data_IF_400442710171
#
_entry.id   IF_400442710171
#
_cell.length_a   1.000
_cell.length_b   1.000
_cell.length_c   1.000
_cell.angle_alpha   90.00
_cell.angle_beta   90.00
_cell.angle_gamma   90.00
#
_symmetry.space_group_name_H-M   'P 1'
#
loop_
_entity.id
_entity.type
_entity.pdbx_description
1 polymer ?
#
# COMPACT_ATOMS: atom_id res chain seq x y z
N UNK A 1 8.44 -18.89 -17.00
CA UNK A 1 7.36 -19.00 -17.71
C UNK A 1 6.30 -17.73 -17.14
N UNK A 2 5.32 -17.45 -18.15
CA UNK A 2 4.72 -16.23 -18.03
C UNK A 2 3.80 -16.92 -16.91
N UNK A 3 2.75 -15.54 -16.56
CA UNK A 3 1.68 -16.20 -15.47
C UNK A 3 0.45 -16.47 -16.51
N UNK A 4 0.20 -15.87 -17.58
CA UNK A 4 -0.90 -16.09 -18.63
C UNK A 4 -2.63 -16.34 -17.96
N UNK A 5 -2.39 -15.46 -16.93
CA UNK A 5 -3.84 -15.43 -16.42
C UNK A 5 -5.05 -15.47 -17.26
N UNK A 6 -6.00 -15.75 -16.90
CA UNK A 6 -7.62 -15.52 -17.85
C UNK A 6 -8.21 -14.36 -16.91
N UNK A 7 -8.86 -13.72 -18.05
CA UNK A 7 -10.13 -12.75 -17.09
C UNK A 7 -10.92 -12.66 -17.75
N UNK A 8 -12.04 -12.71 -16.94
CA UNK A 8 -13.31 -12.81 -17.18
C UNK A 8 -14.07 -11.30 -16.46
N UNK A 9 -14.78 -11.06 -17.38
CA UNK A 9 -15.79 -10.17 -16.75
C UNK A 9 -17.13 -10.36 -17.13
N UNK A 10 -17.80 -10.52 -15.42
CA UNK A 10 -19.28 -10.70 -15.29
C UNK A 10 -20.49 -9.58 -15.78
N UNK A 11 -21.81 -9.80 -16.11
CA UNK A 11 -22.83 -9.08 -16.93
C UNK A 11 -22.97 -7.78 -15.96
N UNK A 12 -22.37 -8.23 -14.19
CA UNK A 12 -22.92 -7.32 -13.38
C UNK A 12 -21.43 -6.21 -13.37
N UNK A 13 -20.62 -6.69 -13.94
CA UNK A 13 -19.60 -6.01 -14.39
C UNK A 13 -18.32 -6.08 -12.99
N UNK A 14 -18.17 -6.92 -12.42
CA UNK A 14 -16.98 -7.71 -11.69
C UNK A 14 -16.25 -8.40 -12.40
N UNK A 15 -14.87 -8.13 -12.13
CA UNK A 15 -13.30 -8.31 -12.93
C UNK A 15 -13.39 -9.67 -12.33
N UNK A 16 -12.75 -10.79 -12.91
CA UNK A 16 -12.35 -12.09 -12.79
C UNK A 16 -11.14 -12.87 -13.40
N UNK A 17 -10.23 -12.86 -12.40
CA UNK A 17 -9.10 -13.41 -12.77
C UNK A 17 -8.88 -14.23 -12.39
N UNK A 18 -8.16 -15.63 -13.15
CA UNK A 18 -7.93 -16.46 -12.88
C UNK A 18 -6.53 -17.72 -12.96
N UNK A 19 -5.45 -18.05 -12.36
CA UNK A 19 -4.42 -18.66 -12.65
C UNK A 19 -4.48 -20.46 -11.74
N UNK A 20 -4.40 -21.08 -12.94
CA UNK A 20 -4.14 -22.00 -12.55
C UNK A 20 -2.66 -22.76 -11.82
N UNK A 21 -2.39 -23.61 -10.96
CA UNK A 21 -0.97 -23.74 -10.63
C UNK A 21 -1.28 -24.76 -10.00
N UNK A 22 -0.52 -26.23 -9.85
CA UNK A 22 -0.50 -27.76 -9.51
C UNK A 22 0.81 -27.54 -8.49
N UNK A 23 1.16 -26.72 -7.84
CA UNK A 23 2.01 -26.61 -6.98
C UNK A 23 2.09 -27.34 -5.65
N UNK A 24 0.67 -26.81 -5.23
CA UNK A 24 0.51 -27.26 -4.09
C UNK A 24 -1.11 -27.69 -4.01
N UNK A 25 -1.49 -28.58 -3.62
CA UNK A 25 -3.04 -28.62 -3.16
C UNK A 25 -4.08 -27.09 -2.83
N UNK A 26 -4.00 -26.26 -3.33
CA UNK A 26 -4.04 -25.02 -2.60
C UNK A 26 -4.51 -23.89 -3.19
N UNK A 27 -5.42 -23.29 -3.31
CA UNK A 27 -6.08 -22.04 -4.04
C UNK A 27 -6.22 -20.35 -3.26
N UNK A 28 -5.32 -19.84 -3.26
CA UNK A 28 -5.48 -18.34 -3.04
C UNK A 28 -6.38 -17.40 -3.29
N UNK A 29 -7.07 -16.76 -2.71
CA UNK A 29 -8.24 -16.10 -2.81
C UNK A 29 -7.89 -14.61 -2.76
N UNK A 30 -8.09 -13.63 -3.70
CA UNK A 30 -8.42 -12.17 -3.54
C UNK A 30 -9.47 -11.33 -3.79
N UNK A 31 -10.24 -10.77 -2.91
CA UNK A 31 -11.26 -9.97 -3.01
C UNK A 31 -10.87 -8.30 -2.91
N UNK A 32 -10.88 -7.85 -3.96
CA UNK A 32 -11.02 -6.49 -4.24
C UNK A 32 -11.62 -5.42 -4.76
N UNK A 33 -12.42 -4.43 -3.74
CA UNK A 33 -13.26 -3.24 -3.88
C UNK A 33 -12.45 -2.13 -4.01
N UNK A 34 -12.63 -1.34 -5.18
CA UNK A 34 -12.14 0.38 -4.74
C UNK A 34 -13.02 0.95 -3.83
N UNK A 35 -12.52 0.89 -2.78
CA UNK A 35 -13.12 1.19 -1.39
C UNK A 35 -12.53 1.42 -0.57
N UNK A 36 -10.52 2.00 -0.69
CA UNK A 36 -9.73 2.33 0.04
C UNK A 36 -9.93 3.51 1.34
N UNK A 37 -9.16 3.74 1.84
CA UNK A 37 -9.15 4.87 2.51
C UNK A 37 -9.20 6.25 1.97
N UNK A 38 -8.77 6.26 0.77
CA UNK A 38 -9.25 7.34 -0.24
C UNK A 38 -10.92 8.07 -0.47
N UNK A 39 -11.78 7.12 -0.22
CA UNK A 39 -13.11 7.10 -0.35
C UNK A 39 -13.93 7.27 0.88
N UNK A 40 -13.20 7.22 1.94
CA UNK A 40 -13.84 7.82 3.06
C UNK A 40 -13.99 9.29 2.94
N UNK A 41 -14.91 9.60 3.12
CA UNK A 41 -16.02 10.74 3.10
C UNK A 41 -15.04 11.97 4.46
N UNK A 42 -15.19 13.15 3.97
CA UNK A 42 -14.57 14.21 4.41
C UNK A 42 -15.42 14.13 5.98
N UNK A 43 -14.42 14.26 7.06
CA UNK A 43 -14.70 14.18 8.01
C UNK A 43 -15.24 13.28 9.06
N UNK A 44 -15.08 12.01 7.73
CA UNK A 44 -14.93 10.66 8.61
C UNK A 44 -13.91 9.45 8.07
N UNK A 45 -12.81 10.25 8.08
CA UNK A 45 -11.69 9.40 8.38
C UNK A 45 -11.64 8.48 8.71
N UNK A 46 -11.10 7.37 8.04
CA UNK A 46 -10.89 5.81 8.63
C UNK A 46 -11.91 5.10 9.05
N UNK A 47 -13.41 5.23 8.18
CA UNK A 47 -14.26 5.02 8.14
C UNK A 47 -14.15 3.32 7.15
N UNK A 48 -13.28 3.34 6.22
CA UNK A 48 -12.98 1.83 5.62
C UNK A 48 -11.88 1.22 5.95
N UNK A 49 -11.07 1.87 7.26
CA UNK A 49 -10.37 0.74 7.89
C UNK A 49 -11.20 0.26 9.04
N UNK A 50 -12.21 0.98 9.85
CA UNK A 50 -13.16 0.34 11.03
C UNK A 50 -14.08 -0.50 10.38
N UNK A 51 -13.95 -0.46 9.35
CA UNK A 51 -15.21 -1.42 7.90
C UNK A 51 -14.15 -2.69 7.66
N UNK A 52 -13.30 -2.56 7.90
CA UNK A 52 -12.25 -4.03 7.45
C UNK A 52 -11.60 -4.43 8.86
N UNK A 53 -12.43 -3.82 10.07
CA UNK A 53 -12.17 -4.39 10.81
C UNK A 53 -13.44 -5.08 12.13
N UNK A 54 -14.21 -4.95 11.11
CA UNK A 54 -15.74 -5.22 11.41
C UNK A 54 -16.53 -6.10 10.60
N UNK A 55 -15.65 -6.12 9.41
CA UNK A 55 -16.90 -6.62 7.77
C UNK A 55 -17.25 -8.54 8.15
N UNK A 56 -16.23 -9.07 8.82
CA UNK A 56 -16.07 -10.64 9.01
C UNK A 56 -16.59 -10.88 10.22
N UNK A 57 -17.54 -9.82 10.97
CA UNK A 57 -18.12 -10.25 12.04
C UNK A 57 -19.82 -10.47 12.61
N UNK A 58 -19.99 -10.67 11.01
CA UNK A 58 -21.28 -11.36 10.81
C UNK A 58 -21.86 -10.75 9.59
N UNK A 59 -22.91 -11.75 9.08
CA UNK A 59 -23.51 -11.60 7.87
C UNK A 59 -24.74 -11.70 8.57
N UNK A 60 -25.56 -11.70 7.06
CA UNK A 60 -27.57 -11.71 7.28
C UNK A 60 -27.68 -13.25 7.73
N UNK A 61 -27.42 -14.18 7.78
CA UNK A 61 -27.30 -16.06 7.49
C UNK A 61 -26.36 -15.82 9.13
N UNK A 62 -24.62 -15.41 8.68
CA UNK A 62 -24.06 -15.97 9.83
C UNK A 62 -23.54 -15.07 11.41
N UNK A 63 -23.17 -15.64 12.15
CA UNK A 63 -22.69 -14.95 13.00
C UNK A 63 -20.88 -14.51 13.48
N UNK A 64 -20.51 -13.65 14.29
CA UNK A 64 -19.14 -13.52 13.95
C UNK A 64 -17.83 -15.46 14.15
N UNK A 65 -18.63 -15.70 15.59
CA UNK A 65 -18.92 -17.30 16.10
C UNK A 65 -18.75 -18.52 14.43
N UNK A 66 -20.09 -17.98 14.06
CA UNK A 66 -20.18 -19.63 12.64
C UNK A 66 -18.80 -19.19 11.79
N UNK A 67 -18.68 -17.91 11.34
CA UNK A 67 -17.64 -17.03 10.29
C UNK A 67 -16.48 -17.72 11.27
N UNK A 68 -16.19 -17.76 12.18
CA UNK A 68 -14.54 -17.77 12.89
C UNK A 68 -14.72 -19.36 12.91
N UNK A 69 -15.34 -20.47 12.68
CA UNK A 69 -15.67 -21.73 12.95
C UNK A 69 -15.77 -22.67 12.11
N UNK A 70 -16.16 -21.71 10.95
CA UNK A 70 -16.24 -21.91 9.13
C UNK A 70 -14.70 -21.88 8.84
N UNK A 71 -14.22 -21.14 9.09
CA UNK A 71 -12.55 -20.63 8.81
C UNK A 71 -11.12 -21.67 9.72
N UNK A 72 -11.59 -21.30 10.63
CA UNK A 72 -10.84 -22.03 11.85
C UNK A 72 -10.55 -23.63 12.04
N UNK A 73 -11.83 -24.34 11.40
CA UNK A 73 -12.23 -25.54 11.34
C UNK A 73 -11.44 -25.92 9.86
N UNK A 74 -11.11 -25.07 8.97
CA UNK A 74 -10.40 -25.18 7.44
C UNK A 74 -8.84 -24.73 7.83
N UNK A 75 -8.31 -24.54 9.14
CA UNK A 75 -6.96 -23.99 9.21
C UNK A 75 -6.64 -22.83 7.76
N UNK A 76 -7.70 -21.79 7.88
CA UNK A 76 -7.57 -20.93 7.15
C UNK A 76 -7.85 -19.67 7.89
N UNK A 77 -6.99 -18.56 7.77
CA UNK A 77 -6.48 -17.35 7.99
C UNK A 77 -7.27 -16.23 7.00
N UNK A 78 -8.38 -15.57 7.26
CA UNK A 78 -8.60 -14.36 6.24
C UNK A 78 -8.23 -13.17 6.77
N UNK A 79 -7.13 -12.58 5.66
CA UNK A 79 -6.56 -11.02 5.82
C UNK A 79 -7.81 -10.08 5.57
N UNK A 80 -7.73 -9.20 6.06
CA UNK A 80 -8.53 -8.14 5.60
C UNK A 80 -8.24 -6.83 5.87
N UNK A 81 -7.65 -6.51 4.56
CA UNK A 81 -6.66 -4.41 4.47
C UNK A 81 -7.41 -3.58 3.54
N UNK A 82 -6.87 -2.26 4.15
CA UNK A 82 -7.10 -1.42 3.18
C UNK A 82 -5.95 -0.49 3.04
N UNK A 83 -5.41 -0.80 1.59
CA UNK A 83 -4.37 1.24 0.84
C UNK A 83 -5.52 1.96 0.77
N UNK A 84 -4.61 3.24 -0.21
CA UNK A 84 -5.28 4.21 -0.50
C UNK A 84 -6.51 3.99 -1.17
N UNK A 85 -6.33 2.99 -2.38
CA UNK A 85 -7.23 2.77 -3.39
C UNK A 85 -8.49 1.91 -3.00
N UNK A 86 -7.62 0.46 -2.07
CA UNK A 86 -8.54 -0.82 -2.48
C UNK A 86 -8.67 -1.24 -0.65
N UNK A 87 -9.82 -1.55 -0.98
CA UNK A 87 -10.21 -2.66 0.47
C UNK A 87 -10.50 -4.20 -0.13
N UNK A 88 -9.64 -4.97 0.55
CA UNK A 88 -9.22 -6.53 0.13
C UNK A 88 -9.83 -7.50 1.79
N UNK A 89 -10.25 -8.60 0.89
CA UNK A 89 -10.33 -9.74 1.70
C UNK A 89 -9.04 -10.92 1.21
N UNK A 90 -8.44 -11.34 1.83
CA UNK A 90 -7.17 -12.29 1.39
C UNK A 90 -7.61 -13.38 2.36
N UNK A 91 -7.46 -14.39 1.20
CA UNK A 91 -7.34 -16.27 2.38
C UNK A 91 -6.66 -17.15 1.60
N UNK A 92 -6.23 -17.75 1.92
CA UNK A 92 -5.73 -19.55 1.24
C UNK A 92 -6.26 -20.61 1.37
N UNK A 93 -7.02 -21.40 0.96
CA UNK A 93 -7.55 -22.66 1.57
C UNK A 93 -7.30 -23.84 0.43
N UNK A 94 -7.67 -25.04 1.17
CA UNK A 94 -7.38 -26.14 0.33
C UNK A 94 -8.34 -26.47 -1.34
N UNK A 95 -7.81 -27.15 -2.15
CA UNK A 95 -8.58 -27.17 -2.81
C UNK A 95 -10.06 -27.23 -2.90
N UNK A 96 -10.22 -28.35 -2.38
CA UNK A 96 -11.90 -28.91 -2.30
C UNK A 96 -12.12 -27.97 -1.10
N UNK A 97 -11.94 -27.11 -0.72
CA UNK A 97 -12.78 -25.66 0.29
C UNK A 97 -12.84 -24.42 -0.24
N UNK A 98 -12.74 -24.71 -1.88
CA UNK A 98 -12.19 -23.23 -2.70
C UNK A 98 -14.01 -22.80 -2.68
N UNK A 99 -14.93 -23.82 -2.78
CA UNK A 99 -16.46 -23.38 -3.36
C UNK A 99 -17.32 -22.81 -2.62
N UNK A 100 -17.02 -23.43 -0.98
CA UNK A 100 -18.30 -22.80 -0.07
C UNK A 100 -17.31 -21.77 0.67
N UNK A 101 -15.61 -21.80 0.55
CA UNK A 101 -15.07 -20.13 0.83
C UNK A 101 -15.04 -19.58 0.01
N UNK A 102 -15.07 -19.23 -1.33
CA UNK A 102 -15.07 -18.38 -1.86
C UNK A 102 -16.85 -17.79 -1.98
N UNK A 103 -18.10 -19.21 -1.62
CA UNK A 103 -18.88 -18.10 -0.86
C UNK A 103 -19.27 -17.50 0.37
N UNK A 104 -18.49 -18.06 1.20
CA UNK A 104 -18.74 -16.91 2.74
C UNK A 104 -18.18 -15.79 2.37
N UNK A 105 -16.81 -15.82 1.93
CA UNK A 105 -16.32 -14.62 1.33
C UNK A 105 -17.36 -13.49 0.17
N UNK A 106 -18.07 -14.47 -0.22
CA UNK A 106 -19.34 -13.14 -1.18
C UNK A 106 -20.13 -12.61 0.21
N UNK A 107 -20.49 -13.77 0.76
CA UNK A 107 -21.23 -12.98 2.36
C UNK A 107 -20.44 -12.13 2.94
N UNK A 108 -19.55 -12.04 3.39
CA UNK A 108 -18.84 -11.34 3.95
C UNK A 108 -18.70 -9.60 3.38
N UNK A 109 -18.03 -9.89 2.15
CA UNK A 109 -17.78 -8.48 1.40
C UNK A 109 -19.01 -7.92 0.67
N UNK A 110 -19.90 -8.85 0.46
CA UNK A 110 -21.64 -7.91 0.12
C UNK A 110 -22.50 -7.51 0.53
N UNK A 111 -22.67 -8.42 2.19
CA UNK A 111 -23.54 -8.25 3.25
C UNK A 111 -23.29 -8.55 4.85
N UNK A 112 -22.51 -8.06 4.65
CA UNK A 112 -22.09 -7.79 6.36
C UNK A 112 -23.00 -6.73 7.13
N UNK A 113 -23.45 -7.74 8.45
CA UNK A 113 -24.18 -7.56 9.12
C UNK A 113 -23.97 -6.02 10.23
N UNK A 114 -22.73 -6.22 10.48
CA UNK A 114 -22.07 -4.98 10.92
C UNK A 114 -22.83 -4.78 12.42
N UNK A 115 -22.60 -5.82 13.30
CA UNK A 115 -23.11 -5.82 14.70
C UNK A 115 -22.90 -4.87 15.57
N UNK A 116 -23.48 -4.23 16.10
CA UNK A 116 -23.19 -2.72 17.08
C UNK A 116 -22.31 -3.34 18.15
N UNK A 117 -22.08 -4.37 18.83
CA UNK A 117 -21.16 -4.67 19.68
C UNK A 117 -20.13 -4.84 19.41
N UNK A 118 -19.55 -5.68 18.26
CA UNK A 118 -18.61 -5.72 17.25
C UNK A 118 -17.97 -4.18 16.91
N UNK A 119 -18.47 -3.57 16.48
CA UNK A 119 -18.46 -2.08 16.42
C UNK A 119 -17.79 -1.16 17.19
N UNK A 120 -18.51 -1.37 18.57
CA UNK A 120 -18.13 -1.07 19.72
C UNK A 120 -16.41 -1.30 19.78
N UNK A 121 -16.26 -2.91 20.16
CA UNK A 121 -15.21 -3.17 20.50
C UNK A 121 -14.09 -2.95 19.44
N UNK A 122 -14.32 -2.85 18.42
CA UNK A 122 -13.30 -2.82 17.11
C UNK A 122 -13.06 -0.79 17.05
N UNK A 123 -13.93 -0.02 17.65
CA UNK A 123 -13.11 0.90 17.57
C UNK A 123 -12.40 1.60 19.14
N UNK A 124 -13.03 0.86 20.43
CA UNK A 124 -11.71 0.73 20.90
C UNK A 124 -10.71 0.41 21.13
N UNK A 125 -10.63 -1.08 19.71
CA UNK A 125 -9.17 -1.02 19.28
C UNK A 125 -8.36 -0.39 18.47
N UNK A 126 -9.04 0.20 17.62
CA UNK A 126 -8.43 1.07 16.83
C UNK A 126 -7.98 1.90 17.18
N UNK A 127 -8.77 3.09 18.66
CA UNK A 127 -8.33 3.99 19.58
C UNK A 127 -7.03 3.66 19.76
N UNK A 128 -7.14 2.41 20.52
CA UNK A 128 -5.84 1.90 21.22
C UNK A 128 -4.63 1.78 19.99
N UNK A 129 -4.93 1.51 18.98
CA UNK A 129 -3.51 1.53 18.05
C UNK A 129 -3.43 3.34 17.59
N UNK A 130 -4.63 4.08 17.40
CA UNK A 130 -3.90 5.27 17.29
C UNK A 130 -2.84 5.62 18.43
N UNK A 131 -3.77 5.59 19.87
CA UNK A 131 -2.64 5.83 21.07
C UNK A 131 -1.52 5.96 20.95
N UNK A 132 -1.39 3.93 20.49
CA UNK A 132 0.19 3.46 20.50
C UNK A 132 1.11 3.85 19.04
N UNK A 133 0.57 4.67 18.17
CA UNK A 133 0.93 5.31 16.71
C UNK A 133 1.33 6.59 17.34
N UNK A 134 0.52 7.72 18.21
CA UNK A 134 1.09 8.79 18.40
C UNK A 134 2.12 8.20 19.32
N UNK A 135 2.75 7.84 20.22
CA UNK A 135 3.61 7.50 21.03
C UNK A 135 4.98 6.48 20.34
N UNK A 136 5.17 6.63 18.71
CA UNK A 136 5.57 6.08 18.01
C UNK A 136 6.36 7.32 17.57
N UNK A 137 7.62 8.03 17.46
CA UNK A 137 8.68 8.57 16.59
C UNK A 137 8.40 8.17 14.90
N UNK A 138 8.79 7.27 14.85
CA UNK A 138 8.69 6.42 13.10
C UNK A 138 7.41 6.83 12.45
N UNK A 139 6.02 6.67 12.97
CA UNK A 139 5.48 6.76 12.87
C UNK A 139 4.52 8.04 12.74
N UNK A 140 4.52 9.35 13.63
CA UNK A 140 4.24 10.52 13.71
C UNK A 140 5.44 11.12 12.62
N UNK A 141 6.38 11.05 12.31
CA UNK A 141 7.35 11.77 11.12
C UNK A 141 6.92 11.23 10.36
N UNK A 142 6.70 9.69 10.03
CA UNK A 142 5.79 9.11 8.18
C UNK A 142 4.17 10.19 8.12
N UNK A 143 3.54 10.18 8.89
CA UNK A 143 2.55 10.61 9.00
C UNK A 143 2.08 12.34 9.02
N UNK A 144 3.05 13.01 9.69
CA UNK A 144 3.37 14.19 9.16
C UNK A 144 3.52 14.77 8.37
N UNK A 145 5.31 13.89 7.49
CA UNK A 145 5.71 14.19 6.32
C UNK A 145 4.35 14.22 5.14
N UNK A 146 3.40 12.68 5.39
CA UNK A 146 2.05 12.61 4.45
C UNK A 146 1.70 13.84 4.49
N UNK A 147 0.67 14.39 5.61
CA UNK A 147 0.15 15.83 5.50
C UNK A 147 0.75 16.96 5.14
N UNK A 148 2.07 16.96 4.89
CA UNK A 148 2.77 17.95 4.26
C UNK A 148 2.89 17.63 2.97
N UNK A 149 3.02 16.43 2.80
CA UNK A 149 3.26 16.63 1.06
C UNK A 149 2.01 16.55 0.05
N UNK A 150 1.04 16.29 1.52
CA UNK A 150 -0.49 16.00 0.72
C UNK A 150 -1.06 17.19 1.31
N UNK A 151 -1.53 18.45 1.30
CA UNK A 151 -2.35 19.55 2.45
C UNK A 151 -3.54 19.37 1.70
N UNK A 152 -4.16 20.41 2.12
CA UNK A 152 -5.64 20.47 1.77
C UNK A 152 -6.67 19.71 1.75
N UNK A 153 -7.14 18.63 2.95
CA UNK A 153 -7.34 17.82 2.83
C UNK A 153 -7.09 16.47 1.60
N UNK A 154 -6.18 16.86 1.18
CA UNK A 154 -6.25 15.71 0.09
C UNK A 154 -5.96 14.11 0.68
N UNK A 155 -6.68 13.09 0.27
CA UNK A 155 -6.67 12.07 0.58
C UNK A 155 -5.24 10.74 0.25
N UNK A 156 -4.11 11.19 -0.16
CA UNK A 156 -2.88 11.00 0.52
C UNK A 156 -2.54 11.46 1.45
N UNK A 157 -2.59 12.58 2.16
CA UNK A 157 -2.38 13.34 3.50
C UNK A 157 -3.08 12.71 4.34
N UNK A 158 -4.28 12.16 4.51
CA UNK A 158 -5.03 11.65 6.04
C UNK A 158 -4.56 10.34 6.27
N UNK A 159 -4.67 10.32 7.32
CA UNK A 159 -4.50 9.29 8.41
C UNK A 159 -5.25 8.25 7.99
N UNK A 160 -4.78 6.93 7.23
CA UNK A 160 -6.30 5.44 6.77
C UNK A 160 -7.21 5.36 7.86
N UNK A 161 -6.60 5.06 9.56
CA UNK A 161 -7.29 4.78 10.50
C UNK A 161 -7.65 5.91 11.11
N UNK A 162 -7.95 6.83 10.63
CA UNK A 162 -8.16 8.60 10.98
C UNK A 162 -7.87 9.21 12.08
N UNK A 163 -8.47 10.09 13.15
CA UNK A 163 -8.31 10.40 14.45
C UNK A 163 -9.28 9.93 15.41
N UNK A 164 -8.65 9.57 16.87
CA UNK A 164 -9.13 9.33 17.47
C UNK A 164 -10.80 10.20 17.70
N UNK A 165 -10.56 11.37 17.67
CA UNK A 165 -12.33 12.15 18.22
C UNK A 165 -12.98 12.08 16.27
N UNK A 166 -12.61 11.26 15.03
CA UNK A 166 -13.30 10.86 14.27
C UNK A 166 -13.59 9.41 14.56
N UNK A 167 -13.12 8.72 14.79
CA UNK A 167 -13.08 7.18 14.99
C UNK A 167 -14.19 7.03 16.22
N UNK A 168 -13.95 8.03 17.39
CA UNK A 168 -15.31 8.04 18.20
C UNK A 168 -16.59 8.23 17.68
N UNK A 169 -16.80 9.46 16.79
CA UNK A 169 -18.17 9.88 16.03
C UNK A 169 -18.10 8.82 15.21
N UNK A 170 -17.97 7.44 14.64
CA UNK A 170 -18.62 6.74 13.35
C UNK A 170 -19.52 6.24 13.86
N UNK A 171 -20.52 5.94 14.05
CA UNK A 171 -21.99 5.13 13.71
C UNK A 171 -21.61 4.02 13.28
N UNK A 172 -22.90 2.82 13.52
CA UNK A 172 -22.91 2.05 12.08
C UNK A 172 -23.56 2.42 11.21
N UNK A 173 -23.88 3.49 10.74
CA UNK A 173 -24.87 4.35 9.77
C UNK A 173 -24.35 4.53 8.86
N UNK A 174 -22.74 5.02 9.32
CA UNK A 174 -21.98 5.88 8.59
C UNK A 174 -21.22 4.88 7.55
N UNK A 175 -20.76 3.41 8.57
CA UNK A 175 -19.44 2.41 8.27
C UNK A 175 -20.67 1.65 6.87
N UNK A 176 -21.86 1.70 7.52
CA UNK A 176 -22.58 0.84 6.41
C UNK A 176 -23.26 1.62 4.87
N UNK A 177 -22.71 3.22 5.53
CA UNK A 177 -23.55 3.87 4.26
C UNK A 177 -21.92 4.31 3.18
N UNK A 178 -21.12 3.88 3.84
CA UNK A 178 -19.91 3.54 2.77
C UNK A 178 -19.65 2.23 1.80
N UNK A 179 -20.36 0.97 2.82
CA UNK A 179 -20.11 -0.04 2.22
C UNK A 179 -21.75 0.16 1.03
N UNK A 180 -22.78 0.09 2.01
CA UNK A 180 -23.65 0.98 0.46
C UNK A 180 -23.43 1.64 -0.67
N UNK A 181 -22.06 2.82 -0.33
CA UNK A 181 -22.12 3.77 -1.27
C UNK A 181 -20.78 2.89 -2.71
N UNK A 182 -19.83 2.35 -2.02
CA UNK A 182 -18.73 1.83 -2.33
C UNK A 182 -18.50 0.15 -2.82
N UNK A 183 -19.63 -0.84 -2.27
CA UNK A 183 -19.24 -1.98 -2.59
C UNK A 183 -19.96 -2.72 -4.15
N UNK A 184 -19.81 -1.54 -4.84
CA UNK A 184 -21.27 -2.30 -5.64
C UNK A 184 -20.05 -3.69 -6.54
N UNK A 185 -20.84 -4.32 -7.34
CA UNK A 185 -20.41 -5.55 -8.46
C UNK A 185 -19.49 -5.06 -9.15
N UNK A 186 -19.58 -3.92 -9.77
CA UNK A 186 -18.49 -3.56 -11.12
C UNK A 186 -16.86 -2.88 -10.15
N UNK A 187 -16.78 -2.58 -8.71
CA UNK A 187 -15.92 -2.41 -8.34
C UNK A 187 -15.09 -3.90 -7.72
N UNK A 188 -15.59 -4.80 -7.85
CA UNK A 188 -14.91 -5.54 -7.54
C UNK A 188 -14.33 -6.56 -8.36
N UNK A 189 -13.00 -6.65 -7.99
CA UNK A 189 -11.70 -7.61 -8.62
C UNK A 189 -11.21 -8.84 -7.78
N UNK A 190 -11.88 -9.80 -8.48
CA UNK A 190 -11.91 -10.93 -8.04
C UNK A 190 -11.06 -12.31 -8.86
N UNK A 191 -9.94 -12.14 -7.79
CA UNK A 191 -8.36 -13.19 -8.35
C UNK A 191 -8.95 -14.42 -7.86
N UNK A 192 -8.05 -15.61 -8.62
CA UNK A 192 -8.06 -17.28 -7.49
C UNK A 192 -6.95 -17.44 -8.48
N UNK A 193 -6.04 -17.73 -7.25
CA UNK A 193 -4.55 -18.44 -7.98
C UNK A 193 -4.38 -19.68 -7.20
N UNK A 194 -4.34 -20.90 -7.91
CA UNK A 194 -3.99 -22.45 -7.28
C UNK A 194 -4.55 -23.14 -8.14
N UNK A 195 -4.26 -24.55 -7.36
CA UNK A 195 -5.18 -25.76 -7.82
C UNK A 195 -6.36 -26.07 -7.82
N UNK A 196 -6.92 -25.33 -9.12
CA UNK A 196 -8.57 -25.21 -9.68
C UNK A 196 -8.61 -24.41 -10.63
N UNK A 197 -9.13 -25.77 -11.54
CA UNK A 197 -9.28 -25.13 -12.95
C UNK A 197 -10.15 -24.19 -13.27
N UNK A 198 -9.38 -23.11 -14.62
CA UNK A 198 -10.12 -21.65 -14.96
C UNK A 198 -11.49 -21.63 -15.06
N UNK A 199 -11.76 -22.81 -16.17
CA UNK A 199 -13.70 -22.58 -16.17
C UNK A 199 -13.92 -22.89 -15.07
N UNK A 200 -13.82 -23.87 -14.13
CA UNK A 200 -14.34 -23.95 -12.82
C UNK A 200 -14.17 -22.78 -12.17
N UNK A 201 -13.22 -22.40 -11.89
CA UNK A 201 -12.92 -20.96 -10.78
C UNK A 201 -13.80 -20.13 -11.42
N UNK A 202 -14.18 -19.69 -12.81
CA UNK A 202 -14.82 -18.51 -12.83
C UNK A 202 -16.25 -19.14 -12.94
N UNK A 203 -16.87 -20.30 -13.22
CA UNK A 203 -18.44 -21.02 -12.78
C UNK A 203 -18.90 -20.56 -11.83
N UNK A 204 -18.25 -20.79 -10.64
CA UNK A 204 -18.23 -20.54 -8.95
C UNK A 204 -18.05 -19.32 -8.61
N UNK A 205 -17.15 -18.88 -9.19
CA UNK A 205 -17.28 -16.91 -9.53
C UNK A 205 -18.78 -16.05 -9.92
N UNK A 206 -18.91 -16.88 -11.29
CA UNK A 206 -20.07 -16.28 -12.04
C UNK A 206 -21.58 -16.17 -10.73
N UNK A 207 -21.36 -17.79 -10.09
CA UNK A 207 -22.49 -17.91 -8.85
C UNK A 207 -22.49 -17.08 -7.94
N UNK A 208 -20.98 -16.90 -7.45
CA UNK A 208 -21.36 -16.29 -5.94
C UNK A 208 -21.58 -14.73 -6.34
N UNK A 209 -20.89 -14.18 -7.64
CA UNK A 209 -20.90 -12.73 -7.51
C UNK A 209 -22.00 -12.13 -8.91
N UNK A 210 -22.24 -13.34 -9.36
CA UNK A 210 -23.04 -12.83 -10.98
C UNK A 210 -24.25 -12.34 -10.28
N UNK A 211 -24.78 -12.33 -9.52
CA UNK A 211 -26.04 -11.75 -8.78
C UNK A 211 -26.14 -10.24 -8.76
N UNK A 212 -27.45 -9.82 -8.79
CA UNK A 212 -27.31 -8.13 -8.35
C UNK A 212 -27.02 -7.27 -9.46
N UNK A 213 -27.20 -6.26 -10.06
CA UNK A 213 -26.79 -4.79 -10.68
C UNK A 213 -27.51 -3.80 -9.70
N UNK A 214 -25.80 -3.07 -9.33
CA UNK A 214 -25.81 -1.83 -9.26
C UNK A 214 -25.44 -0.81 -9.67
N UNK A 215 -25.41 0.60 -9.81
CA UNK A 215 -25.03 1.31 -10.56
C UNK A 215 -23.44 1.22 -9.90
N UNK A 216 -22.61 1.85 -10.85
CA UNK A 216 -21.09 1.68 -10.29
C UNK A 216 -21.23 3.22 -10.01
N UNK A 217 -20.66 3.38 -8.47
CA UNK A 217 -20.34 4.54 -7.57
C UNK A 217 -19.68 5.83 -8.08
N UNK A 218 -19.82 6.59 -8.17
CA UNK A 218 -18.92 7.99 -8.71
C UNK A 218 -17.29 7.71 -7.95
N UNK A 219 -16.64 7.77 -9.41
CA UNK A 219 -15.32 8.27 -9.30
C UNK A 219 -14.75 8.71 -7.84
N UNK A 220 -13.37 8.03 -7.26
CA UNK A 220 -13.10 9.21 -5.98
C UNK A 220 -12.01 10.30 -6.89
N UNK A 221 -12.68 11.37 -6.15
CA UNK A 221 -12.04 12.72 -6.70
C UNK A 221 -10.88 12.86 -6.04
N UNK A 222 -9.50 12.28 -7.15
CA UNK A 222 -8.45 12.58 -6.67
C UNK A 222 -7.77 13.79 -7.60
N UNK A 223 -7.46 14.90 -7.45
CA UNK A 223 -6.29 15.86 -7.70
C UNK A 223 -5.28 15.49 -7.66
N UNK A 224 -4.39 15.77 -8.51
CA UNK A 224 -3.04 15.91 -8.54
C UNK A 224 -2.51 16.88 -7.41
N UNK A 225 -1.33 16.44 -6.43
CA UNK A 225 -1.22 17.16 -5.62
C UNK A 225 -0.02 18.71 -5.95
N UNK A 226 -0.08 19.37 -5.49
CA UNK A 226 0.99 20.96 -5.71
C UNK A 226 2.47 20.32 -5.53
N UNK A 227 3.20 20.49 -5.82
CA UNK A 227 4.58 20.28 -5.45
C UNK A 227 4.94 21.25 -4.61
N UNK A 228 5.87 20.68 -3.39
CA UNK A 228 6.54 21.99 -2.36
C UNK A 228 7.62 22.45 -3.59
N UNK A 229 7.38 23.95 -3.46
CA UNK A 229 8.34 25.05 -4.15
C UNK A 229 9.38 25.42 -3.16
N UNK A 230 9.37 25.08 -2.02
CA UNK A 230 10.44 25.36 -1.68
C UNK A 230 10.44 24.35 -0.21
N UNK A 231 11.74 24.28 0.78
CA UNK A 231 12.05 23.24 1.77
C UNK A 231 11.33 23.21 2.87
N UNK A 232 10.32 22.35 3.44
CA UNK A 232 10.00 22.38 4.66
C UNK A 232 10.21 21.80 5.74
N UNK A 233 10.22 21.85 6.63
CA UNK A 233 10.67 21.45 8.17
C UNK A 233 9.65 21.05 9.29
N UNK A 234 9.46 20.48 10.18
CA UNK A 234 8.99 20.23 10.99
C UNK A 234 9.45 19.21 11.92
N UNK A 235 9.58 19.66 13.28
CA UNK A 235 10.10 19.06 14.70
C UNK A 235 8.96 18.88 15.20
N UNK A 236 8.75 17.47 15.72
CA UNK A 236 8.08 17.19 16.72
C UNK A 236 8.58 16.26 17.51
N UNK A 237 8.77 17.66 19.14
CA UNK A 237 9.57 17.35 20.41
C UNK A 237 8.85 15.96 21.15
N UNK A 238 9.72 14.50 21.10
CA UNK A 238 9.03 13.61 21.96
C UNK A 238 10.19 13.09 22.68
N UNK A 239 10.20 13.75 23.70
CA UNK A 239 11.47 14.24 24.73
C UNK A 239 11.67 12.80 25.80
N UNK A 240 10.84 12.08 25.75
CA UNK A 240 10.89 10.51 26.55
C UNK A 240 10.98 9.10 25.41
N UNK A 241 11.92 9.74 24.52
CA UNK A 241 12.47 8.69 23.50
C UNK A 241 13.82 8.61 23.79
N UNK A 242 14.71 7.39 23.26
CA UNK A 242 16.05 7.35 22.47
C UNK A 242 16.19 7.50 21.92
N UNK A 243 15.30 7.86 20.88
CA UNK A 243 15.75 7.59 19.20
C UNK A 243 15.53 8.86 18.66
N UNK A 244 15.52 9.16 17.77
CA UNK A 244 14.83 10.45 16.59
C UNK A 244 14.67 9.77 15.69
N UNK A 245 13.65 9.49 14.47
CA UNK A 245 13.14 9.53 13.48
C UNK A 245 12.76 10.49 12.05
N UNK A 246 13.33 10.64 11.65
CA UNK A 246 13.47 11.49 10.18
C UNK A 246 12.89 10.55 9.23
N UNK A 247 11.82 11.51 8.59
CA UNK A 247 11.00 11.07 7.43
C UNK A 247 11.42 12.77 6.35
N UNK A 248 11.66 12.34 5.49
CA UNK A 248 12.21 12.97 4.34
C UNK A 248 11.22 12.59 3.46
N UNK A 249 10.74 13.48 2.42
CA UNK A 249 10.18 13.39 0.97
C UNK A 249 9.80 14.16 -0.04
N UNK A 250 9.09 13.85 -0.84
CA UNK A 250 8.95 14.30 -2.30
C UNK A 250 7.48 13.76 -2.78
N UNK A 251 6.87 14.45 -2.94
CA UNK A 251 5.77 14.15 -4.24
C UNK A 251 6.32 14.18 -5.53
N UNK A 252 6.42 12.47 -6.33
CA UNK A 252 6.87 12.33 -7.39
C UNK A 252 6.39 12.03 -8.92
N UNK A 253 6.10 11.08 -9.05
CA UNK A 253 4.94 10.53 -10.04
C UNK A 253 4.36 9.44 -10.04
N UNK A 254 2.94 9.36 -11.00
CA UNK A 254 2.17 8.30 -11.06
C UNK A 254 2.92 6.70 -11.65
N UNK A 255 1.78 5.85 -10.78
CA UNK A 255 1.99 4.24 -11.46
C UNK A 255 2.66 4.46 -12.73
N UNK A 256 1.90 4.98 -13.67
CA UNK A 256 1.61 5.10 -14.94
C UNK A 256 2.80 5.79 -16.01
N UNK A 257 3.25 6.92 -14.67
CA UNK A 257 4.39 7.45 -15.88
C UNK A 257 5.55 7.04 -16.93
N UNK A 258 5.59 7.62 -17.45
CA UNK A 258 7.04 6.63 -18.58
C UNK A 258 7.86 6.59 -17.81
N UNK A 259 8.44 7.54 -17.02
CA UNK A 259 9.29 7.70 -15.72
C UNK A 259 9.59 6.56 -14.96
N UNK A 260 8.67 5.50 -14.73
CA UNK A 260 8.54 5.32 -13.30
C UNK A 260 9.72 3.93 -13.31
N UNK A 261 9.82 3.27 -14.05
CA UNK A 261 10.74 2.32 -14.50
C UNK A 261 12.47 3.33 -13.84
N UNK A 262 12.73 4.08 -14.73
CA UNK A 262 13.83 5.02 -14.16
C UNK A 262 13.65 5.47 -13.02
N UNK A 263 12.72 5.64 -12.42
CA UNK A 263 12.85 6.34 -10.99
C UNK A 263 12.56 5.20 -10.21
N UNK A 264 12.50 4.36 -10.59
CA UNK A 264 12.17 2.67 -9.52
C UNK A 264 13.58 2.02 -9.22
N UNK A 265 14.48 2.08 -10.36
CA UNK A 265 15.91 1.61 -10.98
C UNK A 265 16.25 2.33 -9.83
N UNK A 266 16.41 3.88 -9.75
CA UNK A 266 16.97 5.14 -8.81
C UNK A 266 16.43 4.90 -7.47
N UNK A 267 15.89 4.70 -6.73
CA UNK A 267 15.12 4.70 -5.45
C UNK A 267 15.61 2.87 -5.36
N UNK A 268 15.96 2.05 -6.19
CA UNK A 268 16.32 0.88 -5.57
C UNK A 268 17.76 1.02 -5.39
N UNK A 269 18.46 1.23 -6.02
CA UNK A 269 20.05 1.75 -5.65
C UNK A 269 20.48 3.03 -4.91
N UNK A 270 19.18 4.07 -4.31
CA UNK A 270 19.64 4.99 -3.88
C UNK A 270 19.37 4.57 -2.04
N UNK A 271 17.96 3.81 -2.04
CA UNK A 271 18.07 3.35 -0.82
C UNK A 271 17.03 2.34 -0.35
N UNK A 272 16.35 1.54 -1.34
CA UNK A 272 15.16 0.50 -1.23
C UNK A 272 15.92 -0.51 -0.92
N UNK A 273 17.01 -1.09 -1.31
CA UNK A 273 18.26 -2.29 -1.22
C UNK A 273 18.65 -1.64 0.22
N UNK A 274 18.31 -1.75 1.17
CA UNK A 274 18.47 -1.44 2.63
C UNK A 274 20.19 -1.40 2.81
N UNK A 275 20.54 -2.74 2.49
CA UNK A 275 22.23 -3.27 3.02
C UNK A 275 23.31 -2.25 2.11
N UNK A 276 22.85 -2.19 0.67
CA UNK A 276 23.45 -2.36 -0.33
C UNK A 276 23.47 -0.72 -1.03
N UNK A 277 22.26 0.26 -0.86
CA UNK A 277 22.10 1.54 -1.65
C UNK A 277 23.10 2.35 -0.86
N UNK A 278 23.16 3.40 -1.89
CA UNK A 278 24.07 4.77 -1.18
C UNK A 278 23.22 5.31 0.20
N UNK A 279 22.37 5.22 0.83
CA UNK A 279 21.69 5.73 1.85
C UNK A 279 22.37 4.90 3.00
N UNK A 280 22.18 3.82 3.06
CA UNK A 280 22.55 2.60 3.77
C UNK A 280 24.13 2.92 3.94
N UNK A 281 25.50 2.89 2.76
CA UNK A 281 26.88 3.11 2.97
C UNK A 281 27.16 4.38 3.01
N UNK A 282 26.45 5.18 3.01
CA UNK A 282 26.85 6.60 3.33
C UNK A 282 26.53 6.42 5.09
N UNK A 283 25.47 6.78 5.63
CA UNK A 283 24.94 7.16 6.84
C UNK A 283 24.82 5.96 7.82
N UNK A 284 24.90 4.49 7.36
CA UNK A 284 24.62 3.63 8.36
C UNK A 284 26.21 3.11 8.85
N UNK A 285 26.60 2.48 7.19
CA UNK A 285 28.10 1.69 7.28
C UNK A 285 29.12 2.29 7.53
N UNK A 286 29.38 3.74 7.03
CA UNK A 286 30.41 4.72 6.75
C UNK A 286 30.29 5.56 7.99
N UNK A 287 29.28 5.99 8.64
CA UNK A 287 29.14 6.85 9.61
C UNK A 287 28.80 6.77 11.07
N UNK A 288 28.18 5.50 10.90
CA UNK A 288 27.78 4.33 12.15
C UNK A 288 26.74 5.37 12.49
N UNK A 289 26.01 6.60 11.93
CA UNK A 289 24.93 7.39 12.69
C UNK A 289 23.58 6.86 12.53
N UNK A 290 23.00 5.78 12.08
CA UNK A 290 21.74 5.92 11.66
C UNK A 290 21.27 3.70 12.17
N UNK A 291 20.32 3.47 13.28
CA UNK A 291 20.01 1.89 13.07
C UNK A 291 19.51 1.51 11.70
N UNK A 292 18.58 2.15 11.09
CA UNK A 292 18.43 2.47 10.10
C UNK A 292 17.94 3.36 8.92
N UNK A 293 18.09 2.88 7.32
CA UNK A 293 17.73 3.95 7.03
C UNK A 293 17.21 3.35 5.30
N UNK A 294 16.33 3.75 4.77
CA UNK A 294 15.60 3.40 3.56
C UNK A 294 14.79 4.14 2.80
N UNK A 295 15.14 4.01 1.28
CA UNK A 295 13.76 4.96 0.53
C UNK A 295 12.70 3.97 -0.09
N UNK A 296 11.79 4.30 0.12
CA UNK A 296 10.28 3.95 -0.80
C UNK A 296 9.82 4.76 -2.29
N UNK A 297 9.35 4.15 -2.78
CA UNK A 297 8.62 4.85 -3.90
C UNK A 297 7.63 4.49 -4.03
N UNK A 298 6.39 5.10 -3.34
CA UNK A 298 5.25 5.42 -3.72
C UNK A 298 4.61 5.38 -4.68
N UNK A 299 4.62 5.29 -6.01
CA UNK A 299 4.21 5.78 -7.02
C UNK A 299 2.65 4.75 -7.28
N UNK A 300 1.57 6.01 -7.05
CA UNK A 300 0.48 5.25 -7.06
C UNK A 300 -0.85 6.56 -8.47
N UNK A 301 -2.12 6.42 -8.33
CA UNK A 301 -2.96 6.87 -8.97
C UNK A 301 -2.43 8.06 -9.27
N UNK A 302 -2.47 9.11 -8.65
CA UNK A 302 -1.70 10.39 -8.71
C UNK A 302 -0.55 10.09 -8.29
N UNK A 303 0.36 11.59 -8.15
CA UNK A 303 1.48 11.46 -8.16
C UNK A 303 1.84 10.97 -6.63
N UNK A 304 2.46 10.24 -6.16
CA UNK A 304 2.75 9.40 -4.87
C UNK A 304 4.22 9.92 -4.45
N UNK A 305 4.50 9.48 -3.29
CA UNK A 305 5.88 10.17 -2.45
C UNK A 305 7.04 8.85 -2.74
N UNK A 306 7.97 9.98 -2.94
CA UNK A 306 9.50 8.99 -2.37
C UNK A 306 9.49 9.40 -1.09
N UNK A 307 9.77 8.70 -0.05
CA UNK A 307 10.22 8.80 1.52
C UNK A 307 11.39 8.28 1.39
N UNK A 308 12.16 9.07 2.19
CA UNK A 308 13.61 8.33 3.39
C UNK A 308 13.34 8.27 4.36
N UNK A 309 13.53 7.14 5.10
CA UNK A 309 13.11 7.67 6.79
C UNK A 309 14.90 7.14 7.23
N UNK A 310 14.92 7.59 7.79
CA UNK A 310 16.14 7.55 9.15
C UNK A 310 15.66 6.98 10.78
N UNK A 311 16.31 6.17 11.36
CA UNK A 311 16.32 6.29 12.73
C UNK A 311 17.91 6.45 13.34
N UNK A 312 17.80 7.61 13.70
CA UNK A 312 19.33 8.07 14.80
C UNK A 312 19.21 8.26 16.02
N UNK A 313 20.67 8.35 16.24
CA UNK A 313 20.56 9.34 17.83
C UNK A 313 20.45 10.67 17.79
N UNK A 314 19.86 11.43 18.67
CA UNK A 314 19.08 12.78 18.77
C UNK A 314 20.37 13.94 18.37
N UNK A 315 21.54 13.24 18.97
CA UNK A 315 22.80 14.47 18.41
C UNK A 315 23.50 14.53 16.83
N UNK A 316 22.82 13.09 16.35
CA UNK A 316 23.30 12.82 14.92
C UNK A 316 22.03 13.02 14.06
N UNK A 317 21.23 13.87 13.98
CA UNK A 317 19.76 14.50 13.37
C UNK A 317 20.44 14.82 12.39
N UNK A 318 21.06 16.60 12.21
CA UNK A 318 21.42 17.37 11.76
C UNK A 318 22.35 17.24 10.76
N UNK A 319 23.44 16.12 11.07
CA UNK A 319 24.19 15.07 10.26
C UNK A 319 24.01 14.28 9.53
N UNK A 320 22.89 13.74 9.96
CA UNK A 320 21.83 12.58 9.15
C UNK A 320 21.25 13.33 7.77
N UNK A 321 20.70 14.41 8.13
CA UNK A 321 19.82 15.14 7.20
C UNK A 321 21.03 16.04 6.07
N UNK A 322 22.05 16.37 6.52
CA UNK A 322 22.73 17.02 5.59
C UNK A 322 23.43 16.21 5.04
N UNK A 323 23.85 14.79 5.56
CA UNK A 323 23.92 13.68 4.80
C UNK A 323 22.87 13.27 3.75
N UNK A 324 21.70 13.13 4.02
CA UNK A 324 20.57 12.79 2.78
C UNK A 324 20.70 14.05 1.67
N UNK A 325 21.08 15.28 2.08
CA UNK A 325 20.68 16.21 1.02
C UNK A 325 22.20 15.99 0.39
N UNK A 326 23.32 15.86 0.84
CA UNK A 326 24.43 15.60 -0.17
C UNK A 326 24.14 13.87 -0.96
N UNK A 327 23.63 12.92 -0.62
CA UNK A 327 23.14 11.69 -1.38
C UNK A 327 21.85 11.97 -2.39
N UNK A 328 20.80 12.88 -2.04
CA UNK A 328 20.37 13.47 -3.16
C UNK A 328 20.55 14.71 -4.20
N UNK A 329 21.69 15.86 -3.70
CA UNK A 329 22.34 16.19 -4.64
C UNK A 329 23.36 15.78 -5.49
N UNK A 330 23.93 14.20 -5.01
CA UNK A 330 24.85 13.55 -5.88
C UNK A 330 24.01 12.48 -6.60
N UNK A 331 23.10 12.36 -7.00
CA UNK A 331 22.05 11.59 -7.50
C UNK A 331 21.49 12.20 -8.30
N UNK A 332 20.99 14.03 -8.37
CA UNK A 332 20.53 14.72 -9.18
C UNK A 332 21.53 15.53 -10.39
N UNK A 333 22.67 15.43 -9.67
CA UNK A 333 23.88 15.97 -10.53
C UNK A 333 24.39 15.07 -11.00
N UNK A 334 25.16 13.63 -10.65
CA UNK A 334 25.96 12.92 -11.45
C UNK A 334 24.98 11.51 -11.78
N UNK A 335 23.84 11.14 -11.15
CA UNK A 335 23.22 10.12 -11.58
C UNK A 335 23.64 9.09 -11.10
N UNK A 336 23.45 7.37 -11.48
CA UNK A 336 24.08 6.86 -11.13
C UNK A 336 25.07 5.90 -11.90
N UNK A 337 25.74 5.60 -11.12
CA UNK A 337 27.25 4.84 -12.20
C UNK A 337 26.58 3.51 -12.84
N UNK A 338 27.37 3.29 -14.22
CA UNK A 338 27.06 2.35 -14.76
C UNK A 338 26.83 0.66 -14.01
N UNK A 339 27.42 0.19 -12.76
CA UNK A 339 27.50 -0.57 -12.03
C UNK A 339 25.96 -0.36 -11.44
N UNK A 340 25.86 0.64 -10.71
CA UNK A 340 25.13 0.43 -9.48
C UNK A 340 23.45 0.65 -10.55
N UNK A 341 23.36 0.90 -11.89
CA UNK A 341 22.31 0.92 -12.33
C UNK A 341 21.68 -0.65 -12.52
N UNK A 342 23.17 -1.58 -12.83
CA UNK A 342 23.23 -2.68 -13.78
C UNK A 342 23.16 -3.59 -12.51
N UNK A 343 23.56 -3.40 -11.37
CA UNK A 343 23.03 -4.15 -9.73
C UNK A 343 21.18 -3.64 -9.74
N UNK A 344 21.07 -2.69 -9.16
CA UNK A 344 19.78 -2.77 -9.51
C UNK A 344 18.55 -3.50 -10.33
N UNK A 345 18.98 -3.06 -11.59
CA UNK A 345 18.32 -3.91 -12.80
C UNK A 345 18.52 -5.59 -12.20
N UNK A 346 19.92 -6.02 -12.14
CA UNK A 346 20.33 -7.56 -11.76
C UNK A 346 19.22 -8.09 -10.55
N UNK A 347 19.01 -7.08 -9.35
CA UNK A 347 18.44 -7.18 -8.45
C UNK A 347 16.86 -7.29 -8.49
N UNK A 348 16.07 -6.13 -9.54
CA UNK A 348 14.83 -6.02 -9.41
C UNK A 348 14.38 -7.26 -10.55
N UNK A 349 15.03 -7.54 -11.41
CA UNK A 349 14.85 -8.99 -12.55
C UNK A 349 14.75 -10.12 -11.68
N UNK A 350 16.06 -10.54 -11.04
CA UNK A 350 16.17 -11.47 -10.39
C UNK A 350 15.12 -11.62 -9.07
N UNK A 351 14.66 -10.80 -8.60
CA UNK A 351 14.01 -11.34 -7.45
C UNK A 351 12.52 -11.62 -8.08
N UNK A 352 11.70 -11.60 -9.16
CA UNK A 352 10.70 -11.96 -9.50
C UNK A 352 10.09 -12.71 -9.52
N UNK A 353 10.86 -13.79 -9.49
CA UNK A 353 10.54 -15.25 -9.57
C UNK A 353 10.19 -15.69 -8.02
N UNK A 354 11.35 -15.02 -6.94
CA UNK A 354 11.24 -15.25 -5.89
C UNK A 354 9.48 -14.04 -5.14
N UNK A 355 9.69 -13.28 -5.73
CA UNK A 355 8.15 -12.62 -5.67
C UNK A 355 6.98 -12.93 -6.44
N UNK A 356 7.01 -14.13 -7.17
CA UNK A 356 5.89 -14.42 -7.70
C UNK A 356 6.02 -16.26 -7.71
N UNK A 357 6.53 -16.61 -6.06
CA UNK A 357 6.84 -18.10 -5.71
C UNK A 357 5.23 -18.89 -5.02
N UNK A 358 4.66 -17.84 -4.39
CA UNK A 358 3.03 -18.50 -3.95
C UNK A 358 1.92 -17.86 -4.61
N UNK A 359 1.04 -19.10 -4.61
CA UNK A 359 -0.38 -18.68 -5.05
C UNK A 359 -0.78 -17.00 -4.66
N UNK A 360 -0.85 -17.00 -3.23
CA UNK A 360 -0.96 -15.70 -2.57
C UNK A 360 -0.09 -14.12 -3.13
N UNK A 361 1.27 -14.63 -3.43
CA UNK A 361 2.11 -13.51 -3.86
C UNK A 361 1.61 -13.55 -5.96
N UNK A 362 1.28 -14.55 -6.36
CA UNK A 362 0.63 -13.89 -7.59
C UNK A 362 -0.69 -13.30 -7.37
N UNK A 363 -1.49 -13.47 -6.54
CA UNK A 363 -2.77 -12.76 -6.08
C UNK A 363 -2.67 -11.46 -6.60
N UNK A 364 -1.47 -11.35 -5.00
CA UNK A 364 -1.21 -9.55 -5.31
C UNK A 364 -0.78 -9.14 -6.78
N UNK A 365 0.36 -9.67 -7.20
CA UNK A 365 0.97 -9.07 -8.22
C UNK A 365 -0.33 -8.77 -9.50
N UNK A 366 -0.88 -10.10 -9.15
CA UNK A 366 -2.00 -9.64 -11.06
C UNK A 366 -3.27 -8.73 -10.08
N UNK A 367 -3.74 -8.41 -8.52
CA UNK A 367 -4.75 -7.30 -7.90
C UNK A 367 -4.03 -5.72 -8.19
N UNK A 368 -2.21 -5.34 -8.33
CA UNK A 368 -1.27 -4.77 -8.56
C UNK A 368 -1.54 -4.23 -9.59
N UNK A 369 -1.72 -5.22 -10.77
CA UNK A 369 -1.44 -5.32 -12.22
C UNK A 369 -2.88 -4.91 -12.95
N UNK A 370 -3.92 -4.78 -12.33
CA UNK A 370 -5.38 -4.68 -12.51
C UNK A 370 -5.37 -3.40 -11.75
N UNK A 371 -5.20 -2.92 -10.81
CA UNK A 371 -5.39 -1.54 -10.45
C UNK A 371 -4.39 -0.42 -11.33
N UNK A 372 -3.49 -1.20 -11.81
CA UNK A 372 -2.90 0.16 -12.55
C UNK A 372 -2.80 0.05 -14.06
N UNK A 373 -3.59 -1.11 -14.29
CA UNK A 373 -3.97 -1.76 -15.91
C UNK A 373 -2.87 -1.91 -16.19
N UNK A 374 -1.96 -2.41 -16.07
CA UNK A 374 -0.57 -3.07 -16.31
C UNK A 374 0.18 -4.00 -17.58
N UNK A 375 -2.02 -4.75 -17.57
CA UNK A 375 -1.69 -5.80 -18.59
C UNK A 375 -1.31 -7.48 -18.21
N UNK A 376 -2.19 -8.09 -18.38
CA UNK A 376 -2.14 -9.35 -18.32
C UNK A 376 -0.75 -10.61 -18.28
N UNK A 377 -0.21 -9.40 -19.49
CA UNK A 377 1.37 -9.79 -19.85
C UNK A 377 2.63 -8.97 -18.85
N UNK A 378 2.14 -8.59 -18.10
CA UNK A 378 3.31 -7.51 -17.32
C UNK A 378 4.37 -8.09 -16.78
N UNK A 379 4.45 -9.21 -15.78
CA UNK A 379 5.35 -10.35 -15.42
C UNK A 379 6.09 -10.52 -16.72
N UNK A 380 6.06 -11.08 -18.09
CA UNK A 380 6.66 -11.52 -19.35
C UNK A 380 7.51 -9.89 -19.41
N UNK A 381 6.56 -8.73 -19.31
CA UNK A 381 7.31 -7.50 -20.10
C UNK A 381 8.26 -6.87 -19.20
N UNK A 382 7.92 -6.96 -18.01
CA UNK A 382 8.47 -6.44 -16.75
C UNK A 382 10.37 -6.27 -16.84
N UNK A 383 10.72 -7.60 -16.88
CA UNK A 383 12.44 -7.33 -17.37
C UNK A 383 13.03 -7.03 -18.48
N UNK A 384 12.12 -6.61 -19.47
CA UNK A 384 12.50 -5.84 -20.85
C UNK A 384 12.15 -4.25 -20.47
N UNK A 385 11.09 -4.21 -19.78
CA UNK A 385 10.83 -2.42 -19.48
C UNK A 385 12.45 -1.82 -18.30
N UNK A 386 12.63 -3.19 -17.61
CA UNK A 386 13.80 -2.33 -16.98
C UNK A 386 15.14 -2.77 -17.34
N UNK A 387 15.31 -3.56 -18.59
CA UNK A 387 16.41 -3.40 -19.05
C UNK A 387 16.51 -2.11 -19.99
N UNK A 388 15.61 -2.00 -20.57
CA UNK A 388 15.55 -0.84 -21.75
C UNK A 388 15.56 0.79 -20.78
N UNK A 389 15.99 0.32 -19.41
CA UNK A 389 15.95 1.92 -19.16
C UNK A 389 17.67 2.55 -19.12
N UNK A 390 18.05 3.59 -19.82
CA UNK A 390 19.41 3.84 -19.33
C UNK A 390 19.76 5.06 -18.62
N UNK A 391 21.08 5.44 -18.34
CA UNK A 391 21.53 6.31 -17.16
C UNK A 391 21.12 7.85 -17.47
N UNK A 392 20.73 8.00 -18.61
CA UNK A 392 20.09 8.90 -18.51
C UNK A 392 19.08 9.14 -18.43
N UNK A 393 18.16 8.30 -18.41
CA UNK A 393 16.65 8.10 -18.12
C UNK A 393 16.63 8.17 -16.57
N UNK A 394 17.62 7.60 -15.82
CA UNK A 394 17.80 7.97 -14.72
C UNK A 394 17.96 8.82 -13.63
N UNK A 395 18.64 9.82 -14.53
CA UNK A 395 19.12 11.22 -14.46
C UNK A 395 18.04 11.93 -14.60
N UNK A 396 17.46 11.77 -15.82
CA UNK A 396 16.11 12.83 -16.07
C UNK A 396 15.40 12.59 -14.54
N UNK A 397 14.94 11.24 -14.28
CA UNK A 397 14.12 10.84 -13.11
C UNK A 397 14.66 11.64 -11.67
N UNK A 398 15.41 11.53 -11.68
CA UNK A 398 16.39 12.39 -10.62
C UNK A 398 16.13 13.43 -10.30
N UNK A 399 16.70 14.45 -11.83
CA UNK A 399 16.13 15.46 -11.79
C UNK A 399 15.12 16.14 -11.37
N UNK A 400 13.84 15.43 -12.24
CA UNK A 400 12.44 16.00 -12.01
C UNK A 400 11.85 15.56 -10.28
N UNK A 401 12.09 14.20 -10.37
CA UNK A 401 11.76 13.92 -8.70
C UNK A 401 11.98 14.92 -7.73
N UNK A 402 13.77 15.11 -7.60
CA UNK A 402 14.46 15.73 -6.20
C UNK A 402 14.70 16.82 -6.34
N UNK A 403 15.08 17.13 -5.42
CA UNK A 403 15.86 18.83 -5.16
C UNK A 403 15.67 19.04 -3.77
N UNK A 404 17.00 19.04 -2.46
CA UNK A 404 16.74 19.24 -1.10
C UNK A 404 16.10 20.78 -0.98
N UNK A 405 16.34 21.71 -2.00
CA UNK A 405 15.45 22.80 -1.76
C UNK A 405 14.06 22.80 -1.97
N UNK A 406 13.34 21.57 -2.08
CA UNK A 406 12.04 21.18 -2.42
C UNK A 406 11.47 19.93 -1.29
N UNK A 407 12.38 19.36 -0.90
CA UNK A 407 12.44 18.37 0.27
C UNK A 407 11.42 19.02 1.32
N UNK A 408 10.55 17.94 1.88
CA UNK A 408 9.80 18.36 3.14
C UNK A 408 10.62 17.16 3.74
N UNK A 409 10.82 17.48 5.23
CA UNK A 409 11.78 16.72 6.34
C UNK A 409 10.62 16.79 7.73
N UNK A 410 10.72 15.72 7.99
CA UNK A 410 10.01 16.05 9.68
C UNK A 410 11.11 14.91 10.31
N UNK A 411 10.80 15.59 11.75
CA UNK A 411 11.53 15.29 12.87
C UNK A 411 10.85 14.81 14.22
N UNK A 412 10.68 13.32 14.54
CA UNK A 412 10.21 13.07 15.85
C UNK A 412 11.02 12.01 16.83
N UNK A 413 10.97 12.57 17.97
CA UNK A 413 11.97 12.33 18.80
C UNK A 413 12.31 12.89 20.04
N UNK A 414 13.21 13.08 20.42
CA UNK A 414 14.07 13.95 21.59
C UNK A 414 15.21 14.73 20.97
N UNK A 415 14.43 16.00 20.60
CA UNK A 415 15.25 16.72 19.25
C UNK A 415 14.22 18.14 19.26
N UNK A 416 15.42 18.89 19.72
CA UNK A 416 14.66 20.15 19.29
C UNK A 416 15.49 21.20 18.59
N UNK A 417 15.43 22.45 17.87
CA UNK A 417 15.56 22.29 16.55
C UNK A 417 16.44 23.78 17.21
N UNK A 418 17.72 23.69 17.59
CA UNK A 418 18.65 24.65 17.91
C UNK A 418 18.59 26.35 17.80
N UNK A 419 17.78 26.68 17.21
CA UNK A 419 16.69 27.99 16.79
C UNK A 419 18.35 28.87 15.94
N UNK A 420 19.08 28.54 14.94
CA UNK A 420 19.18 29.30 14.05
C UNK A 420 18.61 29.78 12.84
N UNK A 421 17.62 31.24 13.39
CA UNK A 421 17.04 31.49 12.25
C UNK A 421 17.35 31.91 11.47
#
# INVERSE_FOLDING_TARGET
MPLSPVKTTLDNGVTFLAKSTAMTPAVSISLAMGAGSAADPAGAEGTAWLLSRVIDRGTATRSAADIAEALDGRGITLTTSVTRHLFSLVCTCLSDDFEPVLALLGDILMAPSLPDAELATRKGQVITAIRQDEDNPGVRATESLMALLYPDGHPYGRRPQGSIEIVESLTRDRVQALHAARFAPSELTAIVVGDVETSRAAAIAARVFGGGRRPAPPPIPLSSPTPATTRRRLVIPMMNKSQADIAYGFTTMTRRDPAYYACWLMNNAFGQYAIGGRLGDSIRERQGMAYYVSSSLDANLVEGPLTIRAGVGPANVDRAIASIDEEVTRLVKDGLTPKELDESRRYLIGSLPRALETNAAIADFLQVGELFGLGLDYDARLPALLAAVTLEDVQAAARRALSPDRATVVIAGPYQDSGVG
#
